data_IF_644059916991
#
_entry.id   IF_644059916991
#
_cell.length_a   1.000
_cell.length_b   1.000
_cell.length_c   1.000
_cell.angle_alpha   90.00
_cell.angle_beta   90.00
_cell.angle_gamma   90.00
#
_symmetry.space_group_name_H-M   'P 1'
#
loop_
_entity.id
_entity.type
_entity.pdbx_description
1 polymer ?
#
# COMPACT_ATOMS: atom_id res chain seq x y z
N UNK A 1 -20.22 -1.33 -2.74
CA UNK A 1 -18.73 -0.42 -2.18
C UNK A 1 -19.20 -0.33 -0.76
N UNK A 2 -18.17 -0.87 0.24
CA UNK A 2 -18.57 -1.07 1.63
C UNK A 2 -17.09 -0.16 2.13
N UNK A 3 -17.11 1.33 1.46
CA UNK A 3 -16.54 2.38 2.16
C UNK A 3 -16.96 2.56 3.31
N UNK A 4 -16.53 2.88 4.99
CA UNK A 4 -17.36 3.10 5.75
C UNK A 4 -17.27 4.76 5.93
N UNK A 5 -18.41 5.12 5.61
CA UNK A 5 -18.21 6.77 5.76
C UNK A 5 -18.17 7.49 7.03
N UNK A 6 -18.61 6.87 8.31
CA UNK A 6 -18.26 6.98 9.28
C UNK A 6 -16.72 7.49 9.64
N UNK A 7 -15.59 6.14 9.07
CA UNK A 7 -14.41 6.47 9.18
C UNK A 7 -13.75 8.12 8.45
N UNK A 8 -14.46 7.89 7.13
CA UNK A 8 -13.73 9.48 6.59
C UNK A 8 -14.11 10.46 7.27
N UNK A 9 -15.52 10.68 7.91
CA UNK A 9 -15.22 11.90 8.77
C UNK A 9 -14.53 12.23 9.69
N UNK A 10 -13.50 11.59 10.60
CA UNK A 10 -12.70 11.61 11.13
C UNK A 10 -11.44 12.15 10.90
N UNK A 11 -10.95 11.16 9.50
CA UNK A 11 -9.52 11.72 8.59
C UNK A 11 -10.09 12.76 7.13
N UNK A 12 -8.90 13.48 6.80
CA UNK A 12 -8.84 14.06 6.13
C UNK A 12 -8.20 12.96 4.99
N UNK A 13 -8.59 13.20 3.71
CA UNK A 13 -8.62 12.19 2.45
C UNK A 13 -7.63 13.16 1.32
N UNK A 14 -6.29 12.65 1.64
CA UNK A 14 -5.43 13.39 0.40
C UNK A 14 -5.04 12.59 -0.66
N UNK A 15 -4.97 13.39 -1.61
CA UNK A 15 -4.31 12.31 -2.99
C UNK A 15 -3.38 13.20 -3.26
N UNK A 16 -2.38 12.69 -3.94
CA UNK A 16 -1.31 13.89 -4.82
C UNK A 16 -0.50 12.49 -5.99
N UNK A 17 -0.66 13.60 -6.86
CA UNK A 17 -0.23 12.46 -8.32
C UNK A 17 0.70 13.78 -8.58
N UNK A 18 1.33 13.06 -10.01
CA UNK A 18 2.30 14.30 -10.97
C UNK A 18 1.21 14.72 -11.77
N UNK A 19 -0.16 14.49 -11.73
CA UNK A 19 -0.84 14.70 -12.90
C UNK A 19 -2.17 15.47 -13.01
N UNK A 20 -2.38 16.87 -12.66
CA UNK A 20 -3.44 17.54 -11.59
C UNK A 20 -4.83 17.16 -12.85
N UNK A 21 -4.93 17.22 -13.77
CA UNK A 21 -6.28 16.25 -14.52
C UNK A 21 -6.43 15.14 -13.54
N UNK A 22 -5.51 14.07 -13.39
CA UNK A 22 -5.58 12.84 -12.79
C UNK A 22 -6.31 13.09 -10.83
N UNK A 23 -5.46 14.06 -10.89
CA UNK A 23 -5.98 14.88 -9.36
C UNK A 23 -7.20 15.37 -9.23
N UNK A 24 -7.69 15.95 -10.32
CA UNK A 24 -9.20 16.59 -10.28
C UNK A 24 -10.19 15.45 -10.32
N UNK A 25 -9.89 14.77 -11.53
CA UNK A 25 -11.05 13.40 -11.79
C UNK A 25 -11.34 12.58 -10.76
N UNK A 26 -9.95 11.99 -10.20
CA UNK A 26 -10.18 10.87 -9.35
C UNK A 26 -10.40 11.73 -7.87
N UNK A 27 -9.91 12.95 -7.40
CA UNK A 27 -10.62 13.21 -6.41
C UNK A 27 -11.78 13.55 -6.04
N UNK A 28 -12.80 13.91 -7.18
CA UNK A 28 -14.37 14.46 -7.35
C UNK A 28 -15.14 13.07 -7.56
N UNK A 29 -14.34 11.29 -7.79
CA UNK A 29 -15.05 10.33 -8.12
C UNK A 29 -14.59 9.37 -7.16
N UNK A 30 -13.53 9.83 -6.41
CA UNK A 30 -13.32 8.55 -5.57
C UNK A 30 -14.23 7.36 -4.68
N UNK A 31 -15.56 7.80 -4.44
CA UNK A 31 -16.21 6.95 -3.98
C UNK A 31 -17.04 5.98 -4.53
N UNK A 32 -16.74 6.18 -6.10
CA UNK A 32 -17.58 5.47 -7.14
C UNK A 32 -16.35 4.44 -7.68
N UNK A 33 -15.60 4.70 -7.23
CA UNK A 33 -14.46 3.33 -8.22
C UNK A 33 -14.50 1.91 -6.85
N UNK A 34 -14.51 0.95 -7.33
CA UNK A 34 -14.25 -0.19 -6.89
C UNK A 34 -12.58 -0.25 -6.12
N UNK A 35 -12.45 -1.45 -5.20
CA UNK A 35 -11.40 -1.47 -4.60
C UNK A 35 -10.39 -1.95 -4.99
N UNK A 36 -10.74 -2.94 -6.59
CA UNK A 36 -10.16 -3.29 -7.10
C UNK A 36 -9.09 -2.05 -8.21
N UNK A 37 -10.56 -1.17 -8.51
CA UNK A 37 -10.03 -0.01 -9.35
C UNK A 37 -8.81 1.15 -8.34
N UNK A 38 -9.13 1.18 -7.10
CA UNK A 38 -8.48 2.14 -6.31
C UNK A 38 -6.91 1.87 -5.80
N UNK A 39 -6.79 -0.08 -6.25
CA UNK A 39 -5.44 -0.76 -6.07
C UNK A 39 -4.50 -0.14 -7.59
N UNK A 40 -5.35 -0.42 -8.20
CA UNK A 40 -4.62 -0.05 -9.60
C UNK A 40 -4.41 1.68 -9.73
N UNK A 41 -4.71 2.61 -9.13
CA UNK A 41 -4.57 3.95 -9.07
C UNK A 41 -3.54 4.29 -8.35
N UNK A 42 -3.32 3.26 -7.09
CA UNK A 42 -2.33 3.75 -6.18
C UNK A 42 -1.13 2.79 -6.57
N UNK A 43 -1.01 2.16 -8.01
CA UNK A 43 0.10 1.32 -8.31
C UNK A 43 0.23 0.00 -7.53
N UNK A 44 -0.34 -0.72 -6.82
CA UNK A 44 -0.11 -1.61 -6.40
C UNK A 44 0.23 -2.56 -7.17
N UNK A 45 0.80 -3.92 -6.74
CA UNK A 45 1.00 -5.03 -7.41
C UNK A 45 -0.57 -5.66 -8.14
N UNK A 46 -0.82 -5.83 -8.57
CA UNK A 46 -1.85 -6.72 -9.59
C UNK A 46 -1.89 -7.89 -8.70
N UNK A 47 -1.08 -8.71 -8.38
CA UNK A 47 -1.36 -9.90 -7.22
C UNK A 47 -2.07 -9.38 -6.32
N UNK A 48 -1.32 -8.11 -5.61
CA UNK A 48 -1.62 -8.11 -4.30
C UNK A 48 -3.20 -7.64 -4.21
N UNK A 49 -3.92 -6.96 -5.50
CA UNK A 49 -4.97 -6.50 -5.48
C UNK A 49 -6.06 -7.99 -5.69
N UNK A 50 -5.21 -8.59 -7.05
CA UNK A 50 -6.36 -9.82 -6.50
C UNK A 50 -6.34 -10.44 -5.33
N UNK A 51 -5.52 -10.73 -4.44
CA UNK A 51 -5.21 -10.91 -3.26
C UNK A 51 -6.69 -10.73 -2.37
N UNK A 52 -6.46 -9.06 -2.41
CA UNK A 52 -7.62 -8.48 -1.89
C UNK A 52 -8.71 -8.29 -1.83
N UNK A 53 -9.26 -8.91 -3.59
CA UNK A 53 -10.59 -8.71 -4.11
C UNK A 53 -10.66 -10.66 -3.98
N UNK A 54 -9.83 -11.38 -3.29
CA UNK A 54 -10.15 -12.78 -3.40
C UNK A 54 -10.06 -13.74 -4.44
N UNK A 55 -9.41 -13.51 -5.83
CA UNK A 55 -9.01 -13.99 -6.97
C UNK A 55 -7.40 -14.69 -6.39
N UNK A 56 -6.79 -14.56 -5.75
CA UNK A 56 -5.89 -15.55 -5.82
C UNK A 56 -5.56 -15.61 -3.94
N UNK A 57 -5.16 -16.84 -3.45
CA UNK A 57 -4.96 -16.54 -2.15
C UNK A 57 -4.45 -15.96 -1.32
N UNK A 58 -4.50 -15.21 -0.15
CA UNK A 58 -3.86 -14.76 0.86
C UNK A 58 -2.54 -14.98 1.44
N UNK A 59 -1.40 -14.45 1.53
CA UNK A 59 -0.27 -14.76 2.07
C UNK A 59 -0.80 -14.32 3.38
N UNK A 60 -1.29 -15.37 4.87
CA UNK A 60 -1.39 -14.39 5.91
C UNK A 60 -1.04 -14.97 6.86
N UNK A 61 -0.25 -13.90 7.38
CA UNK A 61 0.77 -13.77 8.50
C UNK A 61 0.11 -13.49 9.88
N UNK A 62 0.05 -14.28 10.85
CA UNK A 62 -0.28 -13.73 12.09
C UNK A 62 0.28 -12.52 12.47
N UNK A 63 -0.30 -11.11 13.21
CA UNK A 63 0.36 -10.36 13.52
C UNK A 63 1.39 -10.19 14.32
N UNK A 64 1.74 -11.59 15.08
CA UNK A 64 2.91 -11.27 15.66
C UNK A 64 4.50 -11.50 15.01
N UNK A 65 4.20 -12.01 14.09
CA UNK A 65 4.87 -12.54 13.13
C UNK A 65 5.41 -11.79 11.86
N UNK A 66 4.72 -10.63 11.58
CA UNK A 66 4.92 -9.63 10.68
C UNK A 66 6.16 -9.54 10.48
N UNK A 67 7.03 -9.21 11.57
CA UNK A 67 8.22 -8.57 11.39
C UNK A 67 9.18 -9.77 11.07
N UNK A 68 8.84 -10.71 11.01
CA UNK A 68 9.75 -11.73 10.92
C UNK A 68 9.72 -12.08 8.94
N UNK A 69 8.54 -12.07 8.69
CA UNK A 69 8.07 -12.14 7.47
C UNK A 69 8.23 -11.51 6.20
N UNK A 70 7.88 -9.70 7.00
CA UNK A 70 7.64 -8.85 6.16
C UNK A 70 8.65 -8.02 5.96
N UNK A 71 9.16 -7.18 4.95
CA UNK A 71 10.39 -6.24 4.59
C UNK A 71 9.75 -4.94 5.27
N UNK A 72 10.90 -4.07 5.80
CA UNK A 72 10.56 -2.90 6.00
C UNK A 72 9.68 -1.91 5.19
N UNK A 73 9.90 -2.37 3.70
CA UNK A 73 9.16 -1.53 3.08
C UNK A 73 7.55 -1.96 3.02
N UNK A 74 7.91 -2.80 3.01
CA UNK A 74 5.71 -4.33 2.94
C UNK A 74 5.58 -3.58 4.33
N UNK A 75 5.87 -3.53 5.17
CA UNK A 75 5.30 -2.61 6.36
C UNK A 75 4.75 -1.05 6.08
N UNK A 76 6.42 -0.47 5.76
CA UNK A 76 5.51 1.43 5.60
C UNK A 76 5.08 1.51 4.74
N UNK A 77 4.91 1.09 3.15
CA UNK A 77 4.86 1.59 2.22
C UNK A 77 3.57 0.31 1.35
N UNK A 78 3.99 -1.09 2.28
CA UNK A 78 3.12 -1.80 1.07
C UNK A 78 1.75 -1.57 1.65
N UNK A 79 0.75 -2.39 0.73
CA UNK A 79 -0.65 -2.60 1.17
C UNK A 79 -1.29 -3.34 1.87
N UNK A 80 -0.47 -4.10 2.74
CA UNK A 80 -1.04 -5.10 3.76
C UNK A 80 -1.67 -6.12 3.11
N UNK A 81 -2.03 -6.11 1.79
CA UNK A 81 -2.62 -7.67 1.13
C UNK A 81 -1.64 -8.50 0.74
N UNK A 82 -0.61 -9.74 0.63
CA UNK A 82 0.44 -9.81 -0.44
C UNK A 82 -0.61 -11.45 -0.76
N UNK A 83 -0.38 -11.75 -1.89
CA UNK A 83 -0.65 -13.10 -2.47
C UNK A 83 0.63 -14.17 -1.99
N UNK A 84 0.08 -15.29 -1.50
CA UNK A 84 0.69 -16.38 -1.26
C UNK A 84 1.73 -16.89 -2.73
N UNK A 85 0.75 -16.98 -3.61
CA UNK A 85 2.07 -17.28 -4.64
C UNK A 85 3.01 -16.84 -5.21
N UNK A 86 2.68 -14.96 -5.21
CA UNK A 86 3.26 -14.58 -5.94
C UNK A 86 4.30 -13.21 -4.67
N UNK A 87 3.97 -13.54 -3.62
CA UNK A 87 4.61 -12.84 -2.70
C UNK A 87 6.11 -12.41 -2.58
N UNK A 88 6.83 -13.32 -3.56
CA UNK A 88 8.45 -12.79 -3.18
C UNK A 88 8.68 -12.09 -4.69
N UNK A 89 7.63 -11.85 -5.62
CA UNK A 89 7.72 -10.53 -6.87
C UNK A 89 7.13 -9.19 -6.14
N UNK A 90 6.46 -9.75 -5.18
CA UNK A 90 5.19 -8.52 -4.48
C UNK A 90 6.68 -7.38 -3.46
N UNK A 91 7.23 -8.60 -2.61
CA UNK A 91 8.03 -7.94 -1.77
C UNK A 91 9.35 -7.42 -2.61
N UNK A 92 9.78 -7.77 -3.60
CA UNK A 92 10.87 -6.87 -4.53
C UNK A 92 10.41 -5.90 -5.01
N UNK A 93 8.98 -5.65 -5.53
CA UNK A 93 8.11 -4.68 -5.70
C UNK A 93 8.63 -3.74 -5.07
N UNK A 94 7.86 -3.80 -3.66
CA UNK A 94 7.64 -2.66 -2.75
C UNK A 94 9.43 -2.64 -2.08
N UNK A 95 10.72 -3.28 -2.12
CA UNK A 95 11.36 -3.45 -1.70
C UNK A 95 12.48 -2.40 -2.70
N UNK A 96 11.89 -2.28 -4.13
CA UNK A 96 12.67 -1.33 -5.31
C UNK A 96 11.92 -0.03 -4.67
N UNK A 97 10.40 0.36 -4.69
CA UNK A 97 10.29 1.47 -4.91
C UNK A 97 10.97 2.04 -3.02
N UNK A 98 11.06 0.95 -2.23
CA UNK A 98 11.87 1.44 -1.03
C UNK A 98 13.01 2.34 -0.87
N UNK A 99 14.35 1.71 -2.01
CA UNK A 99 14.92 2.07 -2.23
C UNK A 99 15.35 3.69 -3.25
N UNK A 100 13.80 3.60 -3.82
CA UNK A 100 14.19 4.97 -4.44
C UNK A 100 13.43 6.04 -3.65
N UNK A 101 12.64 5.87 -2.84
CA UNK A 101 12.12 6.51 -1.86
C UNK A 101 13.53 7.21 -0.50
N UNK A 102 14.18 5.92 -0.74
CA UNK A 102 16.16 6.79 0.18
C UNK A 102 16.51 7.16 -0.67
N UNK A 103 16.67 7.32 -2.07
CA UNK A 103 17.64 8.30 -2.97
C UNK A 103 17.07 8.99 -2.91
N UNK A 104 15.70 9.83 -2.58
CA UNK A 104 14.64 10.87 -3.08
C UNK A 104 15.13 11.64 -1.75
N UNK A 105 14.59 10.88 -0.39
CA UNK A 105 14.74 11.43 1.04
C UNK A 105 15.04 10.72 1.64
N UNK A 106 16.50 10.54 2.10
CA UNK A 106 17.33 9.74 3.09
C UNK A 106 17.06 9.98 4.54
N UNK A 107 16.40 10.94 5.13
CA UNK A 107 15.56 11.89 5.97
C UNK A 107 14.59 10.70 6.04
N UNK A 108 13.66 10.98 5.50
CA UNK A 108 12.21 10.06 5.72
C UNK A 108 12.27 8.53 5.94
N UNK A 109 13.30 8.15 5.49
CA UNK A 109 13.42 6.07 5.63
C UNK A 109 13.99 6.05 6.74
N UNK A 110 15.25 6.98 7.17
CA UNK A 110 16.22 6.94 8.04
C UNK A 110 14.90 7.31 9.87
N UNK A 111 13.82 7.94 9.41
CA UNK A 111 12.87 8.16 10.45
C UNK A 111 12.07 6.52 10.70
N UNK A 112 11.81 6.09 9.74
CA UNK A 112 11.56 4.79 9.47
C UNK A 112 11.96 3.82 10.08
N UNK A 113 13.30 3.93 9.52
CA UNK A 113 13.95 3.17 10.10
C UNK A 113 14.21 2.98 11.64
N UNK A 114 13.94 4.30 12.34
CA UNK A 114 13.69 4.11 13.97
C UNK A 114 12.90 3.92 14.45
N UNK A 115 11.45 4.19 13.81
CA UNK A 115 10.40 3.41 14.39
C UNK A 115 10.51 1.92 14.54
N UNK A 116 10.97 1.17 13.77
CA UNK A 116 11.27 -0.22 12.91
C UNK A 116 11.76 -0.48 13.99
N UNK A 117 12.82 -0.18 14.45
CA UNK A 117 13.39 -0.59 15.55
C UNK A 117 12.83 -0.97 16.67
N UNK A 118 12.09 0.07 16.76
CA UNK A 118 11.11 -0.03 17.96
C UNK A 118 10.08 -0.38 18.32
N UNK A 119 9.40 -0.76 17.02
CA UNK A 119 8.28 -1.72 17.03
C UNK A 119 8.71 -3.32 17.83
#
# INVERSE_FOLDING_TARGET
>A
QSRNQGFYEHYHLYMVSRNEYIDKYIGNYWHTFTDYEIGIIYGYPTTCIQAFVKMLERYDVPDNEIMKFYTQAMIFIGCGWYSKDFFEQEKEHYDRIWEQIRNISPTLVEQAEEEYTTM
#
